data_IF_416024819945
#
_entry.id   IF_416024819945
#
_cell.length_a   1.000
_cell.length_b   1.000
_cell.length_c   1.000
_cell.angle_alpha   90.00
_cell.angle_beta   90.00
_cell.angle_gamma   90.00
#
_symmetry.space_group_name_H-M   'P 1'
#
loop_
_entity.id
_entity.type
_entity.pdbx_description
1 polymer ?
#
# COMPACT_ATOMS: atom_id res chain seq x y z
N UNK A 1 4.71 -35.27 -60.37
CA UNK A 1 3.59 -35.34 -59.01
C UNK A 1 3.79 -34.65 -57.53
N UNK A 2 4.79 -35.97 -57.02
CA UNK A 2 5.15 -35.53 -55.82
C UNK A 2 5.59 -33.97 -55.17
N UNK A 3 6.75 -33.55 -56.14
CA UNK A 3 7.00 -32.19 -55.93
C UNK A 3 6.55 -31.00 -55.79
N UNK A 4 5.38 -31.21 -56.86
CA UNK A 4 4.24 -29.65 -56.61
C UNK A 4 2.94 -30.09 -55.48
N UNK A 5 3.48 -31.15 -55.01
CA UNK A 5 2.10 -31.25 -53.67
C UNK A 5 3.11 -30.79 -52.77
N UNK A 6 4.13 -31.13 -52.60
CA UNK A 6 5.22 -30.50 -51.34
C UNK A 6 5.12 -28.92 -51.11
N UNK A 7 5.18 -28.84 -52.44
CA UNK A 7 5.46 -26.90 -52.72
C UNK A 7 4.11 -26.55 -52.07
N UNK A 8 2.96 -26.54 -52.56
CA UNK A 8 1.83 -26.39 -52.26
C UNK A 8 1.36 -26.21 -50.91
N UNK A 9 2.18 -27.63 -50.18
CA UNK A 9 1.44 -27.70 -48.66
C UNK A 9 2.06 -26.27 -48.20
N UNK A 10 3.61 -26.12 -48.76
CA UNK A 10 4.28 -25.72 -47.84
C UNK A 10 3.90 -24.02 -47.78
N UNK A 11 3.36 -23.56 -48.74
CA UNK A 11 2.46 -22.64 -49.68
C UNK A 11 1.44 -22.18 -48.45
N UNK A 12 0.86 -23.31 -47.89
CA UNK A 12 -0.40 -23.35 -47.30
C UNK A 12 0.31 -22.72 -45.91
N UNK A 13 0.99 -23.65 -45.46
CA UNK A 13 1.60 -23.75 -44.03
C UNK A 13 2.34 -22.15 -43.75
N UNK A 14 2.93 -21.32 -44.91
CA UNK A 14 3.40 -19.93 -44.77
C UNK A 14 2.10 -19.30 -45.04
N UNK A 15 1.06 -19.10 -45.73
CA UNK A 15 0.16 -18.49 -45.39
C UNK A 15 -0.87 -18.65 -44.02
N UNK A 16 -0.90 -19.74 -43.48
CA UNK A 16 -1.54 -19.86 -41.99
C UNK A 16 -0.71 -19.23 -41.10
N UNK A 17 1.11 -19.12 -41.41
CA UNK A 17 1.84 -18.33 -40.15
C UNK A 17 1.49 -17.21 -40.35
N UNK A 18 1.58 -16.62 -41.76
CA UNK A 18 1.03 -15.11 -42.03
C UNK A 18 -0.07 -14.45 -41.32
N UNK A 19 -0.91 -15.44 -41.39
CA UNK A 19 -2.55 -14.98 -40.66
C UNK A 19 -2.64 -14.92 -39.26
N UNK A 20 -1.47 -15.79 -38.63
CA UNK A 20 -1.17 -16.02 -37.14
C UNK A 20 -0.58 -14.50 -36.78
N UNK A 21 0.01 -13.55 -37.65
CA UNK A 21 0.81 -12.51 -37.61
C UNK A 21 -0.32 -11.94 -36.62
N UNK A 22 0.13 -12.34 -35.27
CA UNK A 22 -0.90 -11.56 -33.98
C UNK A 22 -0.63 -9.55 -34.25
N UNK A 23 -1.70 -9.44 -34.72
CA UNK A 23 -2.19 -8.25 -34.86
C UNK A 23 -1.65 -7.27 -33.68
N UNK A 24 -0.73 -6.84 -34.13
CA UNK A 24 -0.12 -5.86 -32.63
C UNK A 24 -0.95 -4.37 -32.21
N UNK A 25 -1.60 -5.19 -31.28
CA UNK A 25 -2.84 -4.64 -30.62
C UNK A 25 -2.35 -2.97 -30.26
N UNK A 26 -2.65 -2.02 -31.58
CA UNK A 26 -1.95 -0.28 -31.34
C UNK A 26 -3.16 0.57 -30.29
N UNK A 27 -3.92 -0.53 -29.75
CA UNK A 27 -4.28 0.23 -28.61
C UNK A 27 -3.85 0.57 -27.24
N UNK A 28 -4.11 1.65 -27.11
CA UNK A 28 -3.79 2.38 -26.05
C UNK A 28 -3.07 1.60 -24.70
N UNK A 29 -2.13 2.21 -24.45
CA UNK A 29 -1.75 1.02 -23.01
C UNK A 29 -1.28 2.16 -21.76
N UNK A 30 -1.94 1.54 -20.79
CA UNK A 30 -1.47 2.39 -19.28
C UNK A 30 -0.15 1.38 -19.29
N UNK A 31 0.22 2.28 -18.04
CA UNK A 31 1.68 1.31 -17.89
C UNK A 31 2.27 1.82 -15.95
N UNK A 32 2.38 0.85 -15.34
CA UNK A 32 3.13 0.85 -14.24
C UNK A 32 4.69 0.78 -13.80
N UNK A 33 5.14 1.80 -13.70
CA UNK A 33 6.98 1.74 -14.13
C UNK A 33 7.17 1.17 -12.44
N UNK A 34 7.88 0.40 -12.47
CA UNK A 34 8.80 -0.41 -11.11
C UNK A 34 9.49 0.18 -10.57
N UNK A 35 10.22 1.19 -10.47
CA UNK A 35 11.52 1.77 -10.53
C UNK A 35 12.29 0.93 -9.04
N UNK A 36 11.77 -0.16 -8.62
CA UNK A 36 12.50 -0.73 -7.23
C UNK A 36 13.49 -1.23 -7.71
N UNK A 37 14.74 -1.61 -7.22
CA UNK A 37 16.11 -2.47 -7.46
C UNK A 37 16.09 -4.07 -7.50
N UNK A 38 15.11 -4.29 -6.87
CA UNK A 38 15.52 -5.74 -6.51
C UNK A 38 14.22 -6.19 -6.12
N UNK A 39 12.82 -5.64 -6.53
CA UNK A 39 11.70 -6.57 -5.66
C UNK A 39 10.15 -6.46 -7.21
N UNK A 40 9.85 -7.35 -7.65
CA UNK A 40 8.74 -7.61 -8.03
C UNK A 40 7.36 -6.86 -7.51
N UNK A 41 6.73 -6.01 -7.82
CA UNK A 41 5.08 -5.80 -7.42
C UNK A 41 4.28 -6.30 -7.96
N UNK A 42 3.56 -6.79 -7.41
CA UNK A 42 2.16 -7.17 -7.53
C UNK A 42 0.99 -5.83 -8.00
N UNK A 43 0.44 -6.03 -8.84
CA UNK A 43 -0.14 -4.68 -9.72
C UNK A 43 -1.43 -5.14 -9.64
N UNK A 44 -2.47 -4.16 -9.20
CA UNK A 44 -4.04 -4.40 -9.45
C UNK A 44 -4.63 -3.02 -9.73
N UNK A 45 -5.54 -3.07 -10.72
CA UNK A 45 -6.65 -1.73 -10.84
C UNK A 45 -8.15 -2.08 -10.47
N UNK A 46 -8.61 -1.22 -10.40
CA UNK A 46 -9.84 -1.08 -9.65
C UNK A 46 -10.84 -0.09 -10.28
N UNK A 47 -12.36 -0.50 -10.56
CA UNK A 47 -12.60 0.79 -11.50
C UNK A 47 -13.67 1.77 -10.41
N UNK A 48 -13.40 0.86 -8.88
CA UNK A 48 -14.45 1.90 -7.47
C UNK A 48 -13.15 1.55 -6.57
N UNK A 49 -13.40 3.04 -5.60
CA UNK A 49 -12.58 2.61 -4.55
C UNK A 49 -13.29 1.74 -3.41
N UNK A 50 -14.34 1.16 -3.05
CA UNK A 50 -14.80 -0.14 -2.51
C UNK A 50 -14.33 -1.14 -3.51
N UNK A 51 -13.74 -1.86 -4.59
CA UNK A 51 -13.25 -2.74 -4.76
C UNK A 51 -11.81 -2.84 -4.31
N UNK A 52 -11.28 -1.66 -4.89
CA UNK A 52 -10.08 -1.34 -4.01
C UNK A 52 -9.37 -1.90 -2.77
N UNK A 53 -10.50 -1.22 -1.95
CA UNK A 53 -10.17 -1.40 -0.45
C UNK A 53 -10.76 -2.58 0.17
N UNK A 54 -11.11 -3.32 -0.80
CA UNK A 54 -11.81 -4.61 -0.18
C UNK A 54 -10.65 -5.49 -1.09
N UNK A 55 -9.79 -5.10 -1.80
CA UNK A 55 -9.30 -5.58 -3.34
C UNK A 55 -10.12 -7.03 -3.86
N UNK A 56 -11.39 -6.18 -4.28
CA UNK A 56 -11.92 -7.48 -4.95
C UNK A 56 -12.20 -6.76 -6.59
N UNK A 57 -12.50 -7.82 -7.18
CA UNK A 57 -13.20 -7.35 -8.83
C UNK A 57 -11.98 -6.31 -9.39
N UNK A 58 -10.47 -6.78 -9.32
CA UNK A 58 -9.53 -5.97 -9.85
C UNK A 58 -10.22 -6.23 -11.63
N UNK A 59 -10.00 -4.90 -12.29
CA UNK A 59 -10.17 -4.94 -13.67
C UNK A 59 -9.06 -5.70 -14.84
N UNK A 60 -7.51 -5.45 -13.85
CA UNK A 60 -6.30 -5.38 -14.51
C UNK A 60 -5.58 -6.16 -13.29
N UNK A 61 -4.85 -6.92 -13.28
CA UNK A 61 -3.98 -7.55 -12.60
C UNK A 61 -2.49 -7.93 -13.16
N UNK A 62 -1.60 -7.93 -12.57
CA UNK A 62 -0.06 -8.71 -12.79
C UNK A 62 0.57 -8.54 -12.01
N UNK A 63 1.85 -8.47 -12.31
CA UNK A 63 3.22 -8.73 -12.17
C UNK A 63 4.25 -7.32 -12.55
N UNK A 64 4.66 -6.30 -11.75
CA UNK A 64 5.44 -5.70 -12.31
C UNK A 64 7.14 -6.10 -12.33
N UNK A 65 8.02 -6.47 -13.08
CA UNK A 65 9.36 -6.84 -12.46
C UNK A 65 10.10 -5.86 -12.16
N UNK A 66 11.16 -5.81 -11.03
CA UNK A 66 11.87 -4.74 -10.99
C UNK A 66 12.57 -4.40 -12.21
N UNK A 67 12.59 -3.27 -11.86
CA UNK A 67 13.10 -2.18 -13.34
C UNK A 67 12.39 -2.28 -14.43
N UNK A 68 11.27 -2.62 -14.27
CA UNK A 68 10.47 -2.85 -15.48
C UNK A 68 9.52 -2.28 -15.65
N UNK A 69 8.55 -2.50 -16.55
CA UNK A 69 7.41 -1.93 -16.72
C UNK A 69 5.74 -2.71 -17.07
N UNK A 70 4.84 -2.68 -15.98
CA UNK A 70 3.73 -3.41 -16.44
C UNK A 70 3.11 -2.75 -17.27
N UNK A 71 2.44 -3.19 -17.86
CA UNK A 71 1.67 -3.17 -19.37
C UNK A 71 0.32 -3.48 -19.12
N UNK A 72 -0.46 -2.82 -19.22
CA UNK A 72 -1.94 -3.45 -19.44
C UNK A 72 -2.98 -2.75 -20.45
N UNK A 73 -3.75 -3.20 -21.16
CA UNK A 73 -4.40 -2.93 -22.38
C UNK A 73 -5.36 -1.96 -22.11
N UNK A 74 -5.19 -0.44 -21.99
CA UNK A 74 -6.41 0.44 -22.11
C UNK A 74 -7.79 -0.21 -22.52
N UNK A 75 -8.19 -0.55 -23.38
CA UNK A 75 -9.59 -1.09 -23.76
C UNK A 75 -10.35 -1.54 -22.49
N UNK A 76 -9.75 -1.85 -21.73
CA UNK A 76 -10.87 -2.22 -19.89
C UNK A 76 -10.93 -0.84 -19.62
N UNK A 77 -10.70 0.35 -19.83
CA UNK A 77 -10.89 1.46 -19.27
C UNK A 77 -12.06 2.33 -20.03
N UNK A 78 -12.23 3.06 -19.45
CA UNK A 78 -13.37 3.85 -20.01
C UNK A 78 -13.17 5.45 -19.70
N UNK A 79 -13.63 6.23 -20.65
CA UNK A 79 -12.85 7.25 -20.79
C UNK A 79 -13.39 8.34 -19.71
N UNK A 80 -13.14 9.16 -19.35
CA UNK A 80 -13.37 9.72 -18.01
C UNK A 80 -13.59 8.73 -16.52
N UNK A 81 -13.75 7.85 -16.75
CA UNK A 81 -13.64 6.81 -15.36
C UNK A 81 -12.13 7.58 -14.61
N UNK A 82 -12.87 7.14 -13.00
CA UNK A 82 -11.57 7.08 -12.07
C UNK A 82 -11.47 5.82 -11.94
N UNK A 83 -9.90 5.59 -11.42
CA UNK A 83 -9.34 4.29 -11.17
C UNK A 83 -8.45 4.42 -10.01
N UNK A 84 -8.62 3.12 -9.47
CA UNK A 84 -7.33 3.03 -8.30
C UNK A 84 -6.66 1.69 -8.81
N UNK A 85 -5.19 2.47 -7.74
CA UNK A 85 -4.08 1.33 -8.17
C UNK A 85 -3.22 1.45 -7.63
N UNK A 86 -3.32 0.04 -7.29
CA UNK A 86 -2.32 -1.00 -5.83
C UNK A 86 -1.07 -1.83 -6.41
N UNK A 87 -0.22 -1.58 -6.19
CA UNK A 87 0.97 -1.48 -6.59
C UNK A 87 1.92 -2.44 -4.87
N UNK A 88 2.33 -3.23 -4.92
CA UNK A 88 3.09 -4.10 -3.53
C UNK A 88 4.59 -4.79 -4.04
N UNK A 89 4.90 -4.91 -2.91
CA UNK A 89 6.34 -6.12 -3.38
C UNK A 89 5.31 -6.85 -1.81
N UNK A 90 5.82 -8.00 -2.31
CA UNK A 90 5.18 -9.44 -1.59
C UNK A 90 5.45 -9.20 0.21
N UNK A 91 6.32 -8.32 0.57
CA UNK A 91 6.85 -8.12 1.97
C UNK A 91 6.56 -6.46 2.11
N UNK A 92 5.40 -6.33 1.39
CA UNK A 92 5.00 -4.93 1.49
C UNK A 92 5.79 -3.56 1.72
N UNK A 93 6.99 -3.97 1.59
CA UNK A 93 8.85 -3.03 1.71
C UNK A 93 8.21 -1.67 0.67
N UNK A 94 7.91 -1.92 -0.56
CA UNK A 94 7.69 -1.39 -1.74
C UNK A 94 6.41 -1.57 -2.07
N UNK A 95 5.66 -0.39 -2.15
CA UNK A 95 4.63 0.38 -1.93
C UNK A 95 4.21 1.44 -2.84
N UNK A 96 2.40 1.54 -3.87
CA UNK A 96 2.75 3.05 -4.36
C UNK A 96 1.75 3.99 -3.47
N UNK A 97 1.97 3.32 -1.84
CA UNK A 97 1.39 4.21 -1.25
C UNK A 97 2.10 5.30 -0.74
N UNK A 98 3.35 5.70 -0.88
CA UNK A 98 4.43 6.58 -0.46
C UNK A 98 4.89 6.92 -2.04
N UNK A 99 5.19 7.94 -2.40
CA UNK A 99 5.45 8.45 -3.68
C UNK A 99 6.88 9.04 -3.46
N UNK A 100 7.87 8.06 -3.87
CA UNK A 100 8.80 8.49 -3.97
C UNK A 100 9.61 9.32 -4.67
N UNK A 101 8.75 10.35 -5.80
CA UNK A 101 9.54 11.17 -6.91
C UNK A 101 9.06 12.68 -6.04
N UNK A 102 8.30 12.85 -5.28
CA UNK A 102 8.25 13.95 -4.24
C UNK A 102 9.74 13.90 -3.35
N UNK A 103 10.79 13.45 -3.23
CA UNK A 103 12.41 13.79 -3.03
C UNK A 103 12.45 15.48 -3.14
N UNK A 104 11.54 16.19 -3.40
CA UNK A 104 11.40 17.53 -3.15
C UNK A 104 10.58 18.51 -1.85
N UNK A 105 11.46 17.93 -1.12
CA UNK A 105 11.36 18.24 0.50
C UNK A 105 10.12 18.89 0.83
N UNK A 106 8.86 18.03 1.13
CA UNK A 106 7.97 18.47 1.97
C UNK A 106 6.39 18.18 1.92
N UNK A 107 6.20 17.48 0.63
CA UNK A 107 4.66 17.47 0.23
C UNK A 107 4.37 15.95 -0.63
N UNK A 108 4.97 14.82 0.17
CA UNK A 108 4.03 13.44 0.16
C UNK A 108 2.76 13.56 0.30
N UNK A 109 1.99 13.17 -0.68
CA UNK A 109 0.56 12.87 -0.78
C UNK A 109 0.24 11.10 -0.69
N UNK A 110 0.07 10.87 0.35
CA UNK A 110 0.34 9.35 0.52
C UNK A 110 -1.76 8.70 0.10
N UNK A 111 -1.92 9.18 -0.75
CA UNK A 111 -3.22 9.18 -1.03
C UNK A 111 -3.10 7.39 -2.21
N UNK A 112 -4.34 6.36 -1.76
CA UNK A 112 -4.36 5.69 -2.87
C UNK A 112 -4.31 6.56 -4.35
N UNK A 113 -3.38 5.75 -5.30
CA UNK A 113 -3.50 6.16 -6.56
C UNK A 113 -4.30 6.12 -7.26
N UNK A 114 -4.95 6.58 -7.69
CA UNK A 114 -6.36 7.46 -8.20
C UNK A 114 -5.99 7.73 -9.78
N UNK A 115 -6.60 7.34 -11.03
CA UNK A 115 -5.96 8.35 -11.99
C UNK A 115 -7.97 8.68 -12.94
N UNK A 116 -7.51 9.72 -13.55
CA UNK A 116 -8.94 9.83 -14.57
C UNK A 116 -8.29 9.37 -15.68
N UNK A 117 -8.99 8.49 -16.75
CA UNK A 117 -8.59 8.07 -18.20
C UNK A 117 -8.77 9.22 -18.82
N UNK A 118 -8.50 9.65 -19.63
CA UNK A 118 -8.62 10.82 -20.57
C UNK A 118 -8.84 10.36 -21.79
N UNK A 119 -8.98 8.62 -21.98
CA UNK A 119 -8.73 8.25 -23.41
C UNK A 119 -7.92 8.27 -24.44
N UNK A 120 -6.93 8.81 -23.64
CA UNK A 120 -4.88 9.25 -24.30
C UNK A 120 -4.61 7.64 -23.95
N UNK A 121 -3.17 7.52 -24.52
CA UNK A 121 -1.74 7.07 -23.52
C UNK A 121 -1.46 7.67 -22.90
N UNK A 122 -2.05 6.72 -21.66
CA UNK A 122 -1.62 7.39 -19.82
C UNK A 122 -0.46 6.22 -19.30
N UNK A 123 0.87 7.29 -19.66
CA UNK A 123 1.63 7.14 -18.56
C UNK A 123 1.58 7.24 -17.40
N UNK A 124 0.59 6.60 -16.28
CA UNK A 124 0.79 7.31 -15.35
C UNK A 124 1.59 6.03 -14.08
N UNK A 125 2.75 7.04 -14.34
CA UNK A 125 4.04 6.75 -13.44
C UNK A 125 3.83 6.75 -12.15
N UNK A 126 3.20 5.59 -11.65
CA UNK A 126 3.09 5.03 -10.50
C UNK A 126 4.58 4.31 -9.98
N UNK A 127 5.30 5.64 -9.29
CA UNK A 127 6.71 5.21 -8.97
C UNK A 127 6.61 4.86 -7.89
N UNK A 128 6.47 3.16 -7.73
CA UNK A 128 7.16 3.29 -6.59
C UNK A 128 8.39 3.10 -5.48
N UNK A 129 8.45 3.84 -4.62
CA UNK A 129 9.69 3.81 -4.06
C UNK A 129 11.38 3.60 -4.45
N UNK A 130 12.27 4.46 -4.69
CA UNK A 130 13.10 3.16 -4.98
C UNK A 130 14.14 2.76 -3.76
N UNK A 131 13.40 3.43 -2.39
CA UNK A 131 13.80 2.75 -1.27
C UNK A 131 12.24 2.50 -0.52
N UNK A 132 12.76 0.96 0.35
CA UNK A 132 11.52 0.23 0.86
C UNK A 132 10.72 1.61 1.79
N UNK A 133 9.86 1.17 2.19
CA UNK A 133 9.02 2.40 2.84
C UNK A 133 8.10 1.37 4.29
N UNK A 134 7.99 1.78 5.41
CA UNK A 134 7.25 0.61 5.97
C UNK A 134 5.61 0.90 6.24
N UNK A 135 5.17 1.87 5.36
CA UNK A 135 4.27 2.79 5.45
C UNK A 135 2.88 1.47 5.50
N UNK A 136 3.10 0.79 4.42
CA UNK A 136 1.97 -0.38 4.38
C UNK A 136 2.16 -1.57 4.91
N UNK A 137 3.37 -1.62 5.32
CA UNK A 137 3.69 -3.23 6.10
C UNK A 137 3.25 -2.83 7.55
N UNK A 138 3.24 -1.57 8.17
CA UNK A 138 2.92 -1.36 9.68
C UNK A 138 1.46 -1.27 9.27
N UNK A 139 0.21 -0.74 8.74
CA UNK A 139 -0.62 -0.18 8.76
C UNK A 139 -1.62 -1.25 8.01
N UNK A 140 -1.23 -2.69 7.44
CA UNK A 140 -2.23 -3.76 7.28
C UNK A 140 -1.44 -5.12 7.54
N UNK A 141 -2.58 -5.83 7.80
CA UNK A 141 -2.15 -7.41 8.09
C UNK A 141 -1.72 -7.88 6.87
N UNK A 142 -2.02 -9.37 7.24
CA UNK A 142 -1.70 -10.31 5.74
C UNK A 142 -2.65 -10.12 4.98
N UNK A 143 -4.19 -9.30 4.81
CA UNK A 143 -4.83 -9.75 4.10
C UNK A 143 -4.72 -8.66 3.63
N UNK A 144 -4.41 -7.28 3.53
CA UNK A 144 -4.20 -6.28 2.52
C UNK A 144 -5.11 -4.92 2.76
N UNK A 145 -6.07 -5.08 3.80
CA UNK A 145 -7.05 -4.37 3.43
C UNK A 145 -7.40 -3.72 4.91
N UNK A 146 -7.43 -4.63 6.34
CA UNK A 146 -7.28 -3.21 7.09
C UNK A 146 -5.93 -4.48 8.27
N UNK A 147 -5.94 -2.93 9.53
CA UNK A 147 -5.28 -3.99 10.76
C UNK A 147 -5.85 -3.78 11.59
N UNK A 148 -5.96 -4.24 13.07
CA UNK A 148 -6.22 -3.88 14.23
C UNK A 148 -5.42 -3.87 15.73
N UNK A 149 -4.87 -3.41 16.27
CA UNK A 149 -3.82 -2.83 16.56
C UNK A 149 -4.51 -2.65 18.39
N UNK A 150 -3.84 -3.52 19.51
CA UNK A 150 -4.48 -3.31 20.78
C UNK A 150 -3.17 -2.24 21.45
N UNK A 151 -3.54 -2.08 22.36
CA UNK A 151 -2.20 -1.93 24.16
C UNK A 151 -2.15 -3.07 24.68
N UNK A 152 -0.87 -2.69 25.13
CA UNK A 152 -0.09 -4.57 25.56
C UNK A 152 0.67 -3.37 26.35
N UNK A 153 1.24 -2.63 26.60
CA UNK A 153 1.67 -1.67 27.92
C UNK A 153 2.09 -0.55 28.02
N UNK A 154 2.12 0.45 28.20
CA UNK A 154 2.68 1.65 28.45
C UNK A 154 3.91 2.05 29.03
N UNK A 155 4.63 2.70 29.07
CA UNK A 155 5.96 3.52 29.43
C UNK A 155 6.28 4.71 29.98
N UNK A 156 6.21 5.42 30.78
CA UNK A 156 7.09 6.90 30.75
C UNK A 156 7.91 7.52 30.14
N UNK A 157 7.35 8.64 29.33
CA UNK A 157 8.47 8.73 28.17
C UNK A 157 10.04 9.41 29.24
N UNK A 158 9.74 10.04 30.56
CA UNK A 158 10.91 10.99 31.02
C UNK A 158 11.98 10.08 31.73
N UNK A 159 11.41 8.89 31.83
CA UNK A 159 12.18 7.83 32.60
C UNK A 159 12.09 6.51 31.99
N UNK A 160 11.26 6.06 31.00
CA UNK A 160 11.40 4.79 30.84
C UNK A 160 10.53 3.49 31.38
N UNK A 161 9.80 3.70 32.52
CA UNK A 161 9.23 2.66 33.10
C UNK A 161 7.98 2.25 33.00
N UNK A 162 7.22 1.36 33.31
CA UNK A 162 5.99 0.91 32.80
C UNK A 162 4.95 1.55 33.86
N UNK A 163 3.81 1.81 32.88
CA UNK A 163 3.27 2.95 33.95
C UNK A 163 1.78 2.41 33.58
N UNK A 164 1.80 0.78 33.09
CA UNK A 164 0.91 -0.03 32.33
C UNK A 164 -0.20 0.40 33.34
N UNK A 165 -0.24 -0.22 34.71
CA UNK A 165 -1.40 -0.95 35.69
C UNK A 165 -1.57 0.61 35.97
N UNK A 166 -1.02 2.01 36.05
CA UNK A 166 -1.33 3.44 36.44
C UNK A 166 -2.63 4.09 35.56
N UNK A 167 -2.68 3.22 34.27
CA UNK A 167 -3.59 3.34 33.32
C UNK A 167 -4.79 3.39 33.34
N UNK A 168 -6.17 4.40 33.18
CA UNK A 168 -7.01 4.32 32.92
C UNK A 168 -7.72 2.79 32.31
N UNK A 169 -9.00 2.40 32.42
CA UNK A 169 -9.12 1.61 31.34
C UNK A 169 -9.67 1.83 29.97
N UNK A 170 -9.95 2.73 29.80
CA UNK A 170 -10.24 4.10 28.34
C UNK A 170 -8.52 3.45 27.42
N UNK A 171 -7.73 3.85 27.92
CA UNK A 171 -6.34 3.59 27.75
C UNK A 171 -5.45 2.53 27.93
N UNK A 172 -5.89 1.17 28.65
CA UNK A 172 -5.34 -0.07 28.67
C UNK A 172 -6.22 -1.37 27.65
N UNK A 173 -7.54 -0.64 26.99
CA UNK A 173 -8.48 -1.32 26.34
C UNK A 173 -8.36 -0.41 24.72
N UNK A 174 -8.05 0.73 24.85
CA UNK A 174 -7.61 1.29 23.56
C UNK A 174 -7.12 0.56 22.72
N UNK A 175 -7.76 0.34 21.32
CA UNK A 175 -7.63 -0.12 19.92
C UNK A 175 -7.50 0.65 18.56
N UNK A 176 -6.45 0.60 17.90
CA UNK A 176 -6.73 1.56 16.55
C UNK A 176 -6.86 0.19 15.44
N UNK A 177 -7.96 0.79 14.53
CA UNK A 177 -7.85 -0.36 13.48
C UNK A 177 -7.33 0.66 12.39
N UNK A 178 -6.64 0.34 10.90
CA UNK A 178 -6.12 1.36 10.37
C UNK A 178 -6.98 0.56 8.85
N UNK A 179 -6.91 1.30 7.70
CA UNK A 179 -7.90 0.61 6.44
C UNK A 179 -6.89 0.95 5.67
N UNK A 180 -7.16 0.16 4.48
CA UNK A 180 -6.46 0.22 2.85
C UNK A 180 -6.87 1.92 2.34
N UNK A 181 -7.38 2.76 2.69
CA UNK A 181 -8.11 3.77 1.74
C UNK A 181 -7.61 5.05 2.73
N UNK A 182 -6.56 4.61 3.90
CA UNK A 182 -6.27 6.03 4.22
C UNK A 182 -6.95 6.51 5.46
N UNK A 183 -8.19 5.63 6.06
CA UNK A 183 -8.99 5.79 6.93
C UNK A 183 -8.03 5.06 8.04
N UNK A 184 -9.23 5.30 9.29
CA UNK A 184 -8.66 4.35 10.53
C UNK A 184 -9.81 5.10 11.33
N UNK A 185 -9.51 4.51 12.95
CA UNK A 185 -10.39 4.41 13.97
C UNK A 185 -9.62 4.07 15.05
N UNK A 186 -9.93 4.71 16.27
CA UNK A 186 -9.49 4.70 17.80
C UNK A 186 -10.57 3.93 18.12
N UNK A 187 -10.88 3.36 19.27
CA UNK A 187 -11.63 2.84 19.98
C UNK A 187 -11.50 2.57 21.71
N UNK A 188 -12.18 2.85 22.69
CA UNK A 188 -11.79 3.19 23.93
C UNK A 188 -12.70 2.44 25.07
N UNK A 189 -12.41 2.01 26.25
CA UNK A 189 -13.57 1.85 26.92
C UNK A 189 -13.77 2.64 27.98
N UNK A 190 -15.21 3.69 27.72
CA UNK A 190 -15.83 4.24 28.61
C UNK A 190 -16.40 3.99 29.85
N UNK A 191 -16.48 3.29 30.93
CA UNK A 191 -17.04 2.39 31.48
C UNK A 191 -17.39 1.41 31.06
N UNK A 192 -18.77 0.73 30.89
CA UNK A 192 -19.37 -0.21 30.15
C UNK A 192 -19.52 -0.33 28.71
N UNK A 193 -19.23 1.28 27.73
CA UNK A 193 -19.63 1.71 26.55
C UNK A 193 -17.98 1.85 26.03
N UNK A 194 -17.94 1.21 24.60
CA UNK A 194 -17.22 0.98 23.44
C UNK A 194 -17.54 2.81 22.89
N UNK A 195 -16.36 3.84 22.95
CA UNK A 195 -16.30 5.03 22.34
C UNK A 195 -15.30 5.09 21.09
N UNK A 196 -15.90 5.07 19.79
CA UNK A 196 -15.36 5.07 18.51
C UNK A 196 -14.88 6.10 17.83
N UNK A 197 -13.98 6.91 17.62
CA UNK A 197 -13.50 7.98 16.86
C UNK A 197 -12.81 7.70 15.31
N UNK A 198 -13.51 8.02 14.37
CA UNK A 198 -12.90 8.23 12.85
C UNK A 198 -11.65 8.92 12.56
N UNK A 199 -10.90 8.62 11.81
CA UNK A 199 -9.64 9.71 11.48
C UNK A 199 -9.58 9.05 10.14
N UNK A 200 -8.96 10.42 9.18
CA UNK A 200 -8.54 10.12 7.82
C UNK A 200 -6.73 10.31 7.95
N UNK A 201 -5.85 9.70 7.84
CA UNK A 201 -4.46 10.01 7.61
C UNK A 201 -4.15 10.36 6.15
N UNK A 202 -4.66 10.63 5.12
CA UNK A 202 -4.23 10.53 3.69
C UNK A 202 -3.92 12.32 3.51
N UNK A 203 -3.81 13.25 4.66
CA UNK A 203 -3.28 14.52 4.66
C UNK A 203 -2.36 14.83 5.45
N UNK A 204 -1.46 13.65 6.28
CA UNK A 204 -0.40 14.18 6.87
C UNK A 204 0.95 13.78 6.61
N UNK A 205 1.79 14.71 6.08
CA UNK A 205 2.73 15.18 5.20
C UNK A 205 4.01 14.36 6.22
N UNK A 206 4.40 13.31 4.99
CA UNK A 206 6.28 13.18 5.48
C UNK A 206 6.61 12.00 5.49
N UNK A 207 7.43 11.24 5.70
CA UNK A 207 7.65 9.83 6.17
C UNK A 207 6.75 9.83 7.90
N UNK A 208 7.04 8.38 8.34
CA UNK A 208 6.43 8.25 9.87
C UNK A 208 7.11 9.12 10.78
N UNK A 209 6.73 10.60 11.16
CA UNK A 209 7.52 11.53 10.98
C UNK A 209 6.46 13.06 12.27
N UNK A 210 5.64 12.10 12.60
CA UNK A 210 5.15 12.48 13.92
C UNK A 210 5.82 14.02 14.67
N UNK A 211 5.26 15.11 13.96
CA UNK A 211 5.61 16.46 13.68
C UNK A 211 4.48 16.46 15.24
N UNK A 212 5.18 17.15 16.43
CA UNK A 212 4.82 17.99 17.82
C UNK A 212 4.56 18.93 17.31
N UNK A 213 3.35 19.13 17.07
CA UNK A 213 2.68 21.06 17.53
C UNK A 213 2.02 20.90 18.50
N UNK A 214 2.68 21.79 19.23
CA UNK A 214 1.75 22.43 20.57
C UNK A 214 0.79 23.38 20.27
N UNK A 215 -0.35 22.66 20.08
CA UNK A 215 -1.43 23.51 20.83
C UNK A 215 -3.21 22.61 20.33
N UNK A 216 -3.83 22.51 21.46
CA UNK A 216 -5.13 22.08 21.54
C UNK A 216 -5.64 21.14 20.33
N UNK A 217 -5.88 19.67 21.45
CA UNK A 217 -7.02 18.92 21.59
C UNK A 217 -6.72 17.63 20.03
N UNK A 218 -5.63 17.48 19.97
CA UNK A 218 -5.98 16.38 19.07
C UNK A 218 -5.10 15.25 19.55
N UNK A 219 -5.79 13.86 19.68
CA UNK A 219 -4.93 12.53 19.77
C UNK A 219 -3.62 12.67 19.04
N UNK A 220 -2.91 12.65 19.39
CA UNK A 220 -1.36 13.03 18.74
C UNK A 220 -1.03 11.56 18.13
N UNK A 221 -1.63 10.83 17.31
CA UNK A 221 -0.82 9.21 16.88
C UNK A 221 0.13 9.43 15.81
N UNK A 222 1.28 8.54 16.82
CA UNK A 222 2.39 8.40 16.39
C UNK A 222 2.61 6.51 16.04
N UNK A 223 3.28 6.62 14.67
CA UNK A 223 3.24 5.23 14.54
C UNK A 223 4.73 4.97 14.23
N UNK A 224 5.84 4.88 15.34
CA UNK A 224 7.23 5.01 15.01
C UNK A 224 7.40 3.64 14.71
N UNK A 225 7.85 3.43 13.44
CA UNK A 225 8.53 2.18 12.97
C UNK A 225 9.72 1.74 13.86
N UNK A 226 9.36 0.92 15.16
CA UNK A 226 10.42 0.49 15.32
C UNK A 226 11.78 -0.70 13.99
N UNK A 227 12.16 0.23 13.45
CA UNK A 227 13.65 -0.33 13.20
C UNK A 227 14.86 -0.11 14.03
N UNK A 228 14.46 0.12 15.00
CA UNK A 228 15.00 -0.24 16.52
C UNK A 228 15.13 -1.58 17.08
N UNK A 229 16.22 -2.85 16.47
CA UNK A 229 16.49 -3.64 17.06
C UNK A 229 16.86 -3.90 18.76
N UNK A 230 16.41 -4.27 19.21
CA UNK A 230 17.32 -5.36 20.14
C UNK A 230 17.74 -6.20 19.54
N UNK A 231 19.14 -6.15 19.60
CA UNK A 231 19.89 -7.48 18.49
C UNK A 231 19.72 -8.47 19.45
N UNK A 232 18.76 -9.28 19.41
CA UNK A 232 18.87 -10.71 19.92
C UNK A 232 18.61 -11.36 18.70
N UNK A 233 20.09 -12.07 18.73
CA UNK A 233 20.29 -13.05 17.21
C UNK A 233 19.06 -14.27 16.49
N UNK A 234 18.93 -13.49 15.49
CA UNK A 234 19.03 -14.44 14.14
C UNK A 234 18.85 -13.87 12.90
N UNK A 235 19.28 -13.19 11.78
CA UNK A 235 18.83 -12.74 10.66
C UNK A 235 17.73 -13.15 9.80
N UNK A 236 16.61 -13.25 10.34
CA UNK A 236 15.87 -13.17 9.75
C UNK A 236 14.92 -11.68 9.80
N UNK A 237 14.18 -11.19 8.95
CA UNK A 237 13.65 -9.64 8.65
C UNK A 237 12.65 -9.60 9.85
N UNK A 238 12.07 -8.59 10.76
CA UNK A 238 11.08 -8.74 11.60
C UNK A 238 9.99 -8.63 11.21
N UNK A 239 9.65 -9.28 11.43
CA UNK A 239 7.78 -9.23 11.64
C UNK A 239 7.56 -8.19 12.33
N UNK A 240 6.86 -6.70 11.88
CA UNK A 240 6.56 -5.65 12.22
C UNK A 240 5.47 -5.76 12.95
N UNK A 241 5.81 -6.79 14.34
CA UNK A 241 3.86 -6.57 15.38
C UNK A 241 4.09 -5.93 16.02
N UNK A 242 4.72 -4.22 16.14
CA UNK A 242 4.69 -3.71 17.26
C UNK A 242 4.65 -2.08 16.55
N UNK A 243 3.66 -1.47 17.46
CA UNK A 243 3.51 -0.06 16.40
C UNK A 243 3.90 1.20 18.09
N UNK A 244 4.37 2.33 18.39
CA UNK A 244 3.31 2.57 19.01
C UNK A 244 2.94 3.52 19.16
N UNK A 245 2.28 4.46 19.66
CA UNK A 245 1.36 5.64 20.00
C UNK A 245 1.78 6.35 21.08
N UNK A 246 1.40 7.27 20.99
CA UNK A 246 1.13 8.46 22.13
C UNK A 246 -0.38 8.90 22.40
N UNK A 247 -0.87 9.01 23.64
CA UNK A 247 -2.38 9.28 23.85
C UNK A 247 -1.91 9.95 25.41
N UNK A 248 -2.16 11.14 25.06
CA UNK A 248 -2.58 11.63 26.40
C UNK A 248 -1.25 11.92 27.30
N UNK A 249 0.03 11.95 26.08
CA UNK A 249 1.00 11.79 26.51
C UNK A 249 2.01 10.77 27.50
N UNK A 250 0.99 9.74 27.21
CA UNK A 250 1.62 8.17 27.24
C UNK A 250 1.80 7.75 26.15
N UNK A 251 3.17 6.85 26.92
CA UNK A 251 3.35 5.37 25.30
C UNK A 251 3.27 4.41 25.28
N UNK A 252 2.24 4.35 24.86
CA UNK A 252 1.70 3.27 24.59
C UNK A 252 2.08 1.79 23.45
N UNK A 253 2.82 0.49 23.47
CA UNK A 253 3.20 -0.12 23.02
C UNK A 253 1.98 -0.76 22.46
N UNK A 254 1.62 -1.05 21.32
CA UNK A 254 0.22 -1.62 20.47
C UNK A 254 0.85 -2.96 19.64
N UNK A 255 0.35 -4.06 19.75
CA UNK A 255 0.52 -5.21 19.10
C UNK A 255 -0.80 -5.40 18.51
N UNK A 256 -0.32 -6.15 17.39
CA UNK A 256 -1.64 -6.72 15.75
C UNK A 256 -2.38 -7.61 16.53
N UNK A 257 -3.20 -8.21 16.05
CA UNK A 257 -4.43 -8.90 16.44
C UNK A 257 -4.47 -9.61 15.63
#
# INVERSE_FOLDING_TARGET
MKRAQYLFILFILFLLVSLFSCKKDSGKKFTIDNRSNSKDLAVAVYASESDYVNSTNAIASGMAPANDVFTFPASKLNKGGTYYVDAYSNDYLYTNWVNGDTAIIGRENETPRKFAYSGEDMYSIVNVSINPTNARISLLNSTGSSSQWKAIDALDLDDGHSIWWSLSDAEQYATISISKNTTGSYSYLAGTDTVNTAFSFGDIVGYPLFSLLPNENYLHFFVVNTNVHPTIGNNQPPTIDTVVALINGNLYVLKRQ
#
